data_IF_584916112809
#
_entry.id   IF_584916112809
#
_cell.length_a   1.000
_cell.length_b   1.000
_cell.length_c   1.000
_cell.angle_alpha   90.00
_cell.angle_beta   90.00
_cell.angle_gamma   90.00
#
_symmetry.space_group_name_H-M   'P 1'
#
loop_
_entity.id
_entity.type
_entity.pdbx_description
1 polymer ?
#
# COMPACT_ATOMS: atom_id res chain seq x y z
N UNK A 1 -8.18 1.80 -4.93
CA UNK A 1 -8.73 0.57 -4.36
C UNK A 1 -8.40 -0.47 -4.17
N UNK A 2 -7.81 -1.24 -4.60
CA UNK A 2 -7.10 -2.27 -4.66
C UNK A 2 -6.44 -3.30 -3.79
N UNK A 3 -6.69 -2.23 -2.47
CA UNK A 3 -6.23 -3.00 -1.49
C UNK A 3 -7.03 -3.74 -0.60
N UNK A 4 -8.72 -2.98 -0.78
CA UNK A 4 -9.70 -3.42 -0.48
C UNK A 4 -10.80 -4.58 -1.19
N UNK A 5 -10.31 -4.31 -2.49
CA UNK A 5 -10.75 -5.78 -3.46
C UNK A 5 -10.02 -6.74 -3.35
N UNK A 6 -9.01 -7.04 -2.84
CA UNK A 6 -7.70 -7.77 -2.75
C UNK A 6 -8.48 -8.55 -1.59
N UNK A 7 -8.51 -7.66 -0.27
CA UNK A 7 -8.57 -8.33 0.62
C UNK A 7 -10.11 -9.17 0.88
N UNK A 8 -10.96 -8.91 0.17
CA UNK A 8 -12.53 -9.05 -0.34
C UNK A 8 -12.43 -10.13 -0.98
N UNK A 9 -11.35 -10.32 -1.98
CA UNK A 9 -11.51 -11.17 -2.97
C UNK A 9 -12.34 -12.69 -3.43
N UNK A 10 -12.04 -12.79 -1.99
CA UNK A 10 -12.44 -14.40 -1.45
C UNK A 10 -13.63 -14.24 -0.23
N UNK A 11 -14.06 -13.13 -0.14
CA UNK A 11 -15.34 -13.05 0.91
C UNK A 11 -16.76 -13.13 0.30
N UNK A 12 -17.21 -13.64 1.00
CA UNK A 12 -19.01 -13.70 0.42
C UNK A 12 -19.70 -12.18 0.82
N UNK A 13 -19.86 -11.06 0.03
CA UNK A 13 -19.77 -9.69 -0.11
C UNK A 13 -21.16 -9.48 -1.09
N UNK A 14 -22.19 -8.94 -0.25
CA UNK A 14 -22.87 -8.36 -0.70
C UNK A 14 -23.53 -7.65 -2.02
N UNK A 15 -24.22 -8.22 -2.97
CA UNK A 15 -23.76 -7.31 -4.41
C UNK A 15 -24.07 -6.25 -4.58
N UNK A 16 -24.70 -5.39 -3.67
CA UNK A 16 -25.55 -4.35 -3.75
C UNK A 16 -24.35 -3.21 -2.83
N UNK A 17 -23.52 -4.35 -1.79
CA UNK A 17 -22.35 -3.50 -1.62
C UNK A 17 -21.28 -2.50 -2.09
N UNK A 18 -21.35 -0.69 -2.25
CA UNK A 18 -20.28 -0.03 -2.32
C UNK A 18 -19.34 0.17 -1.73
N UNK A 19 -18.55 -0.53 -2.22
CA UNK A 19 -16.99 -0.35 -2.06
C UNK A 19 -16.32 1.33 -2.14
N UNK A 20 -17.03 1.97 -2.51
CA UNK A 20 -16.59 3.45 -2.65
C UNK A 20 -17.02 3.80 -0.92
N UNK A 21 -18.12 3.13 -0.74
CA UNK A 21 -18.22 3.91 0.93
C UNK A 21 -17.21 3.60 2.05
N UNK A 22 -16.29 2.60 1.97
CA UNK A 22 -15.26 2.36 2.01
C UNK A 22 -14.01 2.98 2.25
N UNK A 23 -13.63 3.26 1.03
CA UNK A 23 -12.65 4.10 0.28
C UNK A 23 -12.63 5.35 0.82
N UNK A 24 -13.93 5.53 1.19
CA UNK A 24 -14.21 7.09 1.77
C UNK A 24 -13.74 7.60 3.13
N UNK A 25 -14.08 6.17 4.10
CA UNK A 25 -14.35 6.18 5.54
C UNK A 25 -12.77 5.96 6.00
N UNK A 26 -12.10 5.00 5.28
CA UNK A 26 -10.67 4.40 6.03
C UNK A 26 -9.22 5.31 4.98
N UNK A 27 -9.64 6.76 4.94
CA UNK A 27 -8.87 7.73 5.30
C UNK A 27 -7.74 7.90 6.29
N UNK A 28 -6.17 7.46 5.69
CA UNK A 28 -5.09 7.54 7.18
C UNK A 28 -5.29 5.46 8.02
N UNK A 29 -5.83 4.64 7.25
CA UNK A 29 -6.04 3.76 7.53
C UNK A 29 -4.75 3.19 6.98
N UNK A 30 -4.11 1.97 7.45
CA UNK A 30 -3.00 1.36 6.99
C UNK A 30 -3.75 -0.13 6.28
N UNK A 31 -2.78 -0.80 5.31
CA UNK A 31 -2.92 -2.20 4.93
C UNK A 31 -3.85 -3.24 6.26
N UNK A 32 -2.99 -2.79 7.41
CA UNK A 32 -3.07 -3.95 8.38
C UNK A 32 -3.98 -3.55 9.18
N UNK A 33 -4.71 -2.10 9.35
CA UNK A 33 -6.23 -1.50 9.55
C UNK A 33 -6.71 -1.81 8.92
N UNK A 34 -7.22 -1.95 7.15
CA UNK A 34 -8.14 -2.42 6.52
C UNK A 34 -8.07 -4.08 6.92
N UNK A 35 -7.00 -4.55 6.83
CA UNK A 35 -6.81 -6.49 7.11
C UNK A 35 -7.70 -6.76 8.14
N UNK A 36 -7.46 -5.74 9.28
CA UNK A 36 -8.56 -6.25 10.37
C UNK A 36 -9.98 -6.05 10.19
N UNK A 37 -10.51 -4.36 9.88
CA UNK A 37 -11.72 -4.45 9.32
C UNK A 37 -12.27 -5.56 9.02
N UNK A 38 -11.85 -5.55 7.44
CA UNK A 38 -12.30 -7.04 6.64
C UNK A 38 -12.57 -8.65 7.42
N UNK A 39 -11.40 -8.64 8.23
CA UNK A 39 -11.69 -9.98 9.05
C UNK A 39 -12.74 -9.68 10.36
N UNK A 40 -12.90 -8.69 10.78
CA UNK A 40 -13.63 -8.22 11.82
C UNK A 40 -15.39 -8.04 11.39
N UNK A 41 -15.37 -7.52 10.24
CA UNK A 41 -16.70 -7.62 9.58
C UNK A 41 -17.37 -9.23 9.11
N UNK A 42 -15.72 -10.05 8.51
CA UNK A 42 -16.58 -11.38 8.28
C UNK A 42 -16.67 -11.86 9.47
N UNK A 43 -16.29 -11.68 10.97
CA UNK A 43 -16.42 -12.48 12.00
C UNK A 43 -17.91 -12.21 12.29
N UNK A 44 -18.23 -10.90 12.05
CA UNK A 44 -20.22 -10.98 12.21
C UNK A 44 -20.97 -11.45 11.55
N UNK A 45 -20.49 -10.66 9.98
CA UNK A 45 -21.33 -11.83 9.54
C UNK A 45 -21.51 -13.11 9.60
N UNK A 46 -20.83 -13.73 9.81
CA UNK A 46 -20.50 -15.24 10.85
C UNK A 46 -21.11 -15.90 11.64
N UNK A 47 -21.19 -14.78 12.28
CA UNK A 47 -21.86 -14.85 13.81
C UNK A 47 -23.35 -15.47 13.53
N UNK A 48 -23.93 -13.96 12.61
CA UNK A 48 -25.39 -13.32 12.62
C UNK A 48 -25.71 -15.03 11.51
N UNK A 49 -24.73 -15.52 10.95
CA UNK A 49 -25.47 -16.77 9.54
C UNK A 49 -25.65 -17.89 10.70
N UNK A 50 -25.08 -18.04 11.95
CA UNK A 50 -25.60 -19.13 12.86
C UNK A 50 -26.27 -18.73 13.74
N UNK A 51 -26.43 -17.54 14.00
CA UNK A 51 -27.04 -17.40 15.36
C UNK A 51 -28.63 -16.47 14.42
N UNK A 52 -29.19 -16.71 13.06
CA UNK A 52 -30.28 -16.62 12.02
C UNK A 52 -30.25 -17.59 11.35
N UNK A 53 -29.67 -18.73 11.18
CA UNK A 53 -29.68 -20.18 10.26
C UNK A 53 -29.41 -19.20 8.85
N UNK A 54 -28.79 -18.52 8.35
CA UNK A 54 -28.91 -18.19 7.51
C UNK A 54 -27.93 -18.15 6.72
N UNK A 55 -27.95 -17.26 4.97
CA UNK A 55 -26.85 -17.23 4.11
C UNK A 55 -25.78 -16.79 4.96
N UNK A 56 -24.20 -17.35 5.34
CA UNK A 56 -23.00 -16.34 5.08
C UNK A 56 -22.90 -15.01 4.07
N UNK A 57 -23.28 -14.09 4.21
CA UNK A 57 -23.15 -12.66 3.65
C UNK A 57 -22.22 -11.01 4.45
N UNK A 58 -21.38 -11.00 3.64
CA UNK A 58 -20.96 -9.37 4.53
C UNK A 58 -21.59 -8.39 3.87
N UNK A 59 -22.47 -7.68 4.65
CA UNK A 59 -23.29 -6.86 4.51
C UNK A 59 -22.81 -5.65 4.89
N UNK A 60 -23.14 -4.23 4.89
CA UNK A 60 -22.10 -3.02 5.04
C UNK A 60 -22.38 -2.84 6.34
N UNK A 61 -23.67 -3.32 7.13
CA UNK A 61 -23.49 -3.08 8.75
C UNK A 61 -22.41 -3.33 9.71
N UNK A 62 -22.34 -4.91 9.08
CA UNK A 62 -20.90 -5.77 9.57
C UNK A 62 -19.50 -4.84 9.84
N UNK A 63 -19.64 -3.85 8.15
CA UNK A 63 -18.21 -3.07 8.34
C UNK A 63 -18.59 -1.91 9.56
N UNK A 64 -19.73 -1.35 9.35
CA UNK A 64 -20.24 -0.24 10.11
C UNK A 64 -19.74 -0.35 11.64
N UNK A 65 -19.94 -1.51 11.99
CA UNK A 65 -20.00 -2.62 13.38
C UNK A 65 -18.23 -2.98 13.59
N UNK A 66 -17.58 -3.27 12.85
CA UNK A 66 -16.33 -3.53 12.46
C UNK A 66 -15.63 -2.32 12.94
N UNK A 67 -15.78 -1.10 12.15
CA UNK A 67 -15.22 0.42 12.22
C UNK A 67 -15.18 0.82 13.52
N UNK A 68 -16.42 0.69 14.43
CA UNK A 68 -17.01 1.10 15.65
C UNK A 68 -15.65 0.61 16.53
N UNK A 69 -14.39 -0.35 16.32
CA UNK A 69 -13.61 -0.80 17.06
C UNK A 69 -12.33 -0.74 16.27
N UNK A 70 -12.18 -0.07 14.96
CA UNK A 70 -11.21 -0.23 14.11
C UNK A 70 -9.98 0.97 14.45
N UNK A 71 -8.92 1.09 14.49
CA UNK A 71 -8.17 2.29 15.06
C UNK A 71 -7.70 2.75 13.61
N UNK A 72 -7.29 4.37 13.47
CA UNK A 72 -6.66 4.42 12.51
C UNK A 72 -5.44 4.52 13.08
N UNK A 73 -4.06 3.62 12.40
CA UNK A 73 -2.81 3.64 12.69
C UNK A 73 -1.64 4.62 12.33
N UNK A 74 -2.20 4.86 11.32
CA UNK A 74 -1.72 6.44 10.59
C UNK A 74 -2.11 7.98 10.76
N UNK A 75 -0.92 8.89 11.60
CA UNK A 75 -1.42 9.68 11.62
C UNK A 75 -0.91 10.68 11.08
N UNK A 76 -1.54 11.85 10.71
CA UNK A 76 -1.46 12.94 9.42
C UNK A 76 -0.35 13.90 9.82
N UNK A 77 0.18 14.12 11.35
CA UNK A 77 1.43 14.77 11.84
C UNK A 77 2.51 13.59 11.72
N UNK A 78 2.44 12.38 11.65
CA UNK A 78 3.48 11.78 10.89
C UNK A 78 3.72 11.43 9.56
N UNK A 79 2.81 11.53 8.93
CA UNK A 79 2.79 11.58 7.33
C UNK A 79 3.31 12.87 7.10
N UNK A 80 2.91 14.01 7.63
CA UNK A 80 3.71 15.40 7.42
C UNK A 80 5.19 15.39 7.56
N UNK A 81 5.66 14.83 8.29
CA UNK A 81 6.98 14.67 8.97
C UNK A 81 8.00 13.73 7.42
N UNK A 82 7.13 12.88 7.30
CA UNK A 82 7.45 11.93 6.58
C UNK A 82 7.91 12.51 5.14
N UNK A 83 6.84 13.54 4.86
CA UNK A 83 6.91 14.30 3.23
C UNK A 83 7.91 15.41 3.52
N UNK A 84 7.84 15.95 4.23
CA UNK A 84 9.04 17.17 4.46
C UNK A 84 10.38 16.79 4.55
N UNK A 85 10.33 15.57 4.70
CA UNK A 85 11.69 14.67 4.99
C UNK A 85 12.10 14.24 3.48
N UNK A 86 10.89 13.65 2.93
CA UNK A 86 11.12 13.11 1.18
C UNK A 86 11.43 14.47 0.63
N UNK A 87 10.95 15.88 0.79
CA UNK A 87 11.59 16.57 -0.53
C UNK A 87 12.24 17.29 0.15
N UNK A 88 12.96 17.62 0.91
CA UNK A 88 14.47 17.96 1.78
C UNK A 88 15.62 16.82 0.96
N UNK A 89 14.97 15.60 0.43
CA UNK A 89 16.17 14.95 0.35
C UNK A 89 15.96 14.86 -1.53
N UNK A 90 14.82 15.18 -1.75
CA UNK A 90 14.79 15.09 -3.04
C UNK A 90 15.41 16.78 -3.60
N UNK A 91 15.18 17.79 -2.83
CA UNK A 91 16.09 18.76 -3.19
C UNK A 91 17.33 18.36 -3.24
N UNK A 92 18.12 17.95 -2.29
CA UNK A 92 19.72 17.26 -1.96
C UNK A 92 19.88 16.70 -3.80
N UNK A 93 19.35 15.52 -4.17
CA UNK A 93 19.37 14.92 -5.00
C UNK A 93 19.20 15.44 -6.13
N UNK A 94 18.17 16.83 -6.68
CA UNK A 94 18.15 17.35 -7.66
C UNK A 94 19.25 18.64 -8.12
N UNK A 95 20.07 19.12 -6.83
CA UNK A 95 20.98 19.95 -6.31
C UNK A 95 22.23 19.41 -6.77
N UNK A 96 22.24 17.49 -6.57
CA UNK A 96 23.62 16.78 -6.91
C UNK A 96 24.05 16.58 -8.48
N UNK A 97 22.33 16.52 -8.82
CA UNK A 97 22.59 15.78 -10.28
C UNK A 97 23.54 16.91 -11.36
N UNK A 98 23.31 18.40 -10.63
CA UNK A 98 24.15 19.09 -11.72
C UNK A 98 25.44 18.61 -11.70
N UNK A 99 25.96 18.12 -10.71
CA UNK A 99 27.74 18.13 -10.40
C UNK A 99 27.95 16.91 -11.21
N UNK A 100 27.32 15.46 -11.45
CA UNK A 100 27.57 14.56 -11.97
C UNK A 100 27.73 14.43 -13.52
N UNK A 101 26.97 15.63 -14.13
CA UNK A 101 27.51 15.93 -15.93
C UNK A 101 28.65 16.33 -16.06
N UNK A 102 29.36 17.32 -14.80
CA UNK A 102 30.43 17.61 -15.36
C UNK A 102 31.62 16.71 -15.38
N UNK A 103 31.34 15.77 -14.50
CA UNK A 103 32.47 14.60 -14.03
C UNK A 103 32.66 13.46 -15.26
N UNK A 104 32.34 13.67 -16.36
CA UNK A 104 31.61 12.61 -17.41
C UNK A 104 32.85 12.87 -18.37
N UNK A 105 33.42 14.16 -18.87
CA UNK A 105 33.81 14.22 -20.05
C UNK A 105 35.79 14.26 -19.75
N UNK A 106 36.35 14.10 -18.42
CA UNK A 106 37.62 13.93 -18.76
C UNK A 106 38.10 12.95 -18.12
N UNK A 107 37.79 11.73 -18.98
CA UNK A 107 38.94 10.78 -18.88
C UNK A 107 38.82 9.92 -20.19
N UNK A 108 39.65 10.54 -21.44
CA UNK A 108 39.57 10.13 -22.78
C UNK A 108 41.38 9.51 -22.28
N UNK A 109 41.80 8.26 -22.42
CA UNK A 109 42.63 7.58 -22.92
C UNK A 109 42.57 6.20 -23.11
N UNK A 110 42.43 5.93 -24.14
CA UNK A 110 42.56 4.51 -24.81
C UNK A 110 43.78 3.67 -23.65
N UNK A 111 43.35 2.33 -23.56
CA UNK A 111 44.39 0.98 -23.27
C UNK A 111 43.64 -0.08 -22.33
N UNK A 112 42.59 -0.82 -23.27
CA UNK A 112 42.37 -2.02 -22.48
C UNK A 112 41.39 -2.93 -23.42
N UNK A 113 41.23 -3.02 -24.87
CA UNK A 113 40.73 -3.56 -25.43
C UNK A 113 41.17 -5.41 -25.56
N UNK A 114 42.35 -5.48 -24.88
CA UNK A 114 43.35 -7.15 -25.20
C UNK A 114 43.11 -8.13 -24.24
N UNK A 115 41.91 -7.70 -22.79
CA UNK A 115 41.86 -9.37 -22.25
C UNK A 115 41.16 -10.15 -21.86
N UNK A 116 40.11 -10.24 -23.16
CA UNK A 116 38.99 -11.34 -23.50
C UNK A 116 39.16 -11.86 -24.76
N UNK A 117 40.37 -12.06 -24.84
CA UNK A 117 40.53 -13.90 -26.26
C UNK A 117 42.01 -14.79 -26.04
N UNK A 118 41.75 -14.93 -24.40
CA UNK A 118 42.75 -16.26 -24.40
C UNK A 118 42.24 -17.08 -23.33
N UNK A 119 40.73 -17.48 -23.02
CA UNK A 119 40.32 -18.28 -22.40
C UNK A 119 39.03 -19.36 -23.73
N UNK A 120 39.52 -20.28 -24.58
CA UNK A 120 38.93 -21.47 -25.44
C UNK A 120 40.10 -21.27 -26.41
N UNK A 121 40.41 -22.30 -25.92
CA UNK A 121 41.11 -23.30 -26.49
C UNK A 121 41.94 -24.87 -25.60
#
# INVERSE_FOLDING_TARGET
MDILKTLLSKSPVDRDFDMNFLAGVTNGFSGADLSKICQCAGKLALYESIENRSQLMICRRHFEEAMKLARRSVNDNEVQKYEIFASKYNDIISSNQDLVSVNNQDQNRSDDDDLYKQTKE
#
